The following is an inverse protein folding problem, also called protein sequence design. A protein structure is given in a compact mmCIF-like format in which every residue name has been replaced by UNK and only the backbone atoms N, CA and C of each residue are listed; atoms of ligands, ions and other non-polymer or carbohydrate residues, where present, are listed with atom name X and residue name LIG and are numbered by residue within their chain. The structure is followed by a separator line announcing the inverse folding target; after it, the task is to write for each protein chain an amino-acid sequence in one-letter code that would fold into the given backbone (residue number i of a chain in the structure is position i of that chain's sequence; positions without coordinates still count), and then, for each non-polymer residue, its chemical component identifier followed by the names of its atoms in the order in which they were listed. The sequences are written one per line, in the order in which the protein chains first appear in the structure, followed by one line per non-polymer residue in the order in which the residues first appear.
data_IF_734509079671
#
_entry.id   IF_734509079671
#
_cell.length_a   1.000
_cell.length_b   1.000
_cell.length_c   1.000
_cell.angle_alpha   90.00
_cell.angle_beta   90.00
_cell.angle_gamma   90.00
#
_symmetry.space_group_name_H-M   'P 1'
#
loop_
_entity.id
_entity.type
_entity.pdbx_description
1 polymer ?
#
# COMPACT_ATOMS: atom_id res chain seq x y z
N UNK A 1 -32.26 -8.11 13.06
CA UNK A 1 -32.99 -7.19 12.18
C UNK A 1 -33.11 -8.09 10.66
N UNK A 2 -34.04 -8.50 10.19
CA UNK A 2 -34.89 -9.41 9.42
C UNK A 2 -33.79 -9.83 8.38
N UNK A 3 -33.59 -10.58 7.43
CA UNK A 3 -33.42 -11.16 6.41
C UNK A 3 -34.80 -10.91 5.55
N UNK A 4 -35.01 -9.22 5.30
CA UNK A 4 -36.38 -8.76 4.58
C UNK A 4 -36.48 -9.51 3.28
N UNK A 5 -37.30 -10.04 3.04
CA UNK A 5 -37.63 -11.07 1.70
C UNK A 5 -36.92 -10.40 0.36
N UNK A 6 -35.48 -10.33 0.62
CA UNK A 6 -34.77 -10.06 -1.29
C UNK A 6 -35.92 -10.61 -2.40
N UNK A 7 -36.58 -11.69 -2.64
CA UNK A 7 -37.47 -12.08 -3.34
C UNK A 7 -38.86 -10.84 -3.63
N UNK A 8 -39.18 -9.79 -2.88
CA UNK A 8 -39.92 -8.73 -3.13
C UNK A 8 -39.88 -7.30 -2.98
N UNK A 9 -38.15 -6.95 -2.83
CA UNK A 9 -37.75 -5.92 -3.13
C UNK A 9 -37.32 -6.08 -4.58
N UNK A 10 -37.60 -5.20 -5.39
CA UNK A 10 -36.52 -4.26 -6.75
C UNK A 10 -34.90 -4.10 -6.42
N UNK A 11 -34.43 -4.62 -7.50
CA UNK A 11 -33.14 -4.66 -7.42
C UNK A 11 -32.17 -3.34 -6.72
N UNK A 12 -32.79 -1.82 -7.27
CA UNK A 12 -32.19 -1.17 -6.60
C UNK A 12 -32.72 -0.83 -4.86
N UNK A 13 -33.68 -1.15 -4.92
CA UNK A 13 -34.29 -1.18 -3.39
C UNK A 13 -33.21 -2.35 -2.70
N UNK A 14 -32.67 -3.08 -2.88
CA UNK A 14 -31.68 -4.32 -2.52
C UNK A 14 -29.99 -3.42 -2.87
N UNK A 15 -29.88 -2.91 -3.68
CA UNK A 15 -28.74 -2.52 -3.94
C UNK A 15 -28.64 -1.33 -2.82
N UNK A 16 -29.43 -0.80 -2.52
CA UNK A 16 -29.80 0.67 -1.33
C UNK A 16 -29.14 -0.18 0.10
N UNK A 17 -29.90 -0.85 -0.15
CA UNK A 17 -29.73 -1.92 1.43
C UNK A 17 -28.25 -2.21 1.87
N UNK A 18 -27.72 -3.13 0.48
CA UNK A 18 -26.34 -3.37 0.44
C UNK A 18 -25.36 -2.59 0.90
N UNK A 19 -25.84 -1.16 0.31
CA UNK A 19 -24.62 0.00 0.33
C UNK A 19 -25.07 0.58 1.82
N UNK A 20 -25.96 0.68 2.58
CA UNK A 20 -26.61 0.89 3.88
C UNK A 20 -25.97 0.05 4.88
N UNK A 21 -25.45 -1.23 4.74
CA UNK A 21 -25.32 -1.93 5.70
C UNK A 21 -23.37 -1.71 5.91
N UNK A 22 -23.38 -2.11 6.95
CA UNK A 22 -21.52 -2.33 7.24
C UNK A 22 -20.72 -3.49 6.97
N UNK A 23 -19.77 -3.54 6.49
CA UNK A 23 -19.02 -4.38 6.23
C UNK A 23 -19.16 -5.98 6.34
N UNK A 24 -19.09 -6.46 7.69
CA UNK A 24 -19.91 -7.69 8.14
C UNK A 24 -20.99 -7.58 8.27
N UNK A 25 -22.32 -6.82 7.82
CA UNK A 25 -23.50 -7.67 7.26
C UNK A 25 -23.39 -7.40 5.92
N UNK A 26 -22.69 -7.27 5.36
CA UNK A 26 -22.77 -7.03 3.43
C UNK A 26 -21.83 -8.52 3.04
N UNK A 27 -21.19 -9.36 4.15
CA UNK A 27 -20.92 -10.17 3.87
C UNK A 27 -22.19 -11.51 4.07
N UNK A 28 -22.49 -11.84 5.42
CA UNK A 28 -24.18 -12.11 5.53
C UNK A 28 -25.10 -12.04 3.99
N UNK A 29 -25.17 -10.94 3.70
CA UNK A 29 -26.59 -10.21 3.02
C UNK A 29 -25.73 -11.17 1.36
N UNK A 30 -24.77 -10.95 1.13
CA UNK A 30 -24.36 -11.75 0.07
C UNK A 30 -24.81 -13.14 -0.17
N UNK A 31 -24.60 -13.42 0.83
CA UNK A 31 -25.27 -15.23 0.91
C UNK A 31 -26.66 -15.74 0.43
N UNK A 32 -27.33 -14.08 1.06
CA UNK A 32 -28.58 -14.46 0.53
C UNK A 32 -28.95 -13.92 -1.31
N UNK A 33 -28.50 -13.00 -1.27
CA UNK A 33 -27.88 -12.51 -2.52
C UNK A 33 -27.68 -13.45 -3.79
N UNK A 34 -26.63 -14.48 -3.49
CA UNK A 34 -26.31 -15.68 -4.17
C UNK A 34 -27.91 -16.78 -4.52
N UNK A 35 -28.19 -16.78 -3.35
CA UNK A 35 -29.58 -17.48 -3.45
C UNK A 35 -30.87 -17.15 -4.20
N UNK A 36 -30.82 -15.59 -4.77
CA UNK A 36 -31.90 -15.07 -5.72
C UNK A 36 -31.61 -15.95 -7.26
N UNK A 37 -33.02 -16.15 -7.77
CA UNK A 37 -32.92 -16.37 -9.17
C UNK A 37 -32.94 -15.51 -10.31
N UNK A 38 -32.81 -14.06 -9.69
CA UNK A 38 -33.27 -12.80 -10.64
C UNK A 38 -31.72 -12.44 -11.29
N UNK A 39 -31.63 -12.73 -12.26
CA UNK A 39 -30.68 -12.37 -13.37
C UNK A 39 -29.10 -11.00 -12.52
N UNK A 40 -30.59 -9.67 -12.31
CA UNK A 40 -29.99 -8.71 -11.98
C UNK A 40 -29.50 -9.01 -10.83
N UNK A 41 -30.03 -9.43 -9.61
CA UNK A 41 -29.78 -9.64 -8.57
C UNK A 41 -28.20 -10.55 -8.27
N UNK A 42 -28.22 -11.81 -9.23
CA UNK A 42 -27.05 -12.49 -8.87
C UNK A 42 -25.96 -11.62 -9.67
N UNK A 43 -26.28 -10.62 -10.79
CA UNK A 43 -25.34 -9.53 -11.29
C UNK A 43 -24.44 -8.97 -10.28
N UNK A 44 -25.37 -8.63 -9.62
CA UNK A 44 -25.11 -7.52 -7.95
C UNK A 44 -24.36 -7.56 -6.99
N UNK A 45 -24.82 -9.70 -7.06
CA UNK A 45 -24.05 -10.55 -5.89
C UNK A 45 -22.50 -10.92 -6.56
N UNK A 46 -22.30 -11.21 -8.05
CA UNK A 46 -20.99 -11.67 -8.32
C UNK A 46 -20.00 -9.95 -8.18
N UNK A 47 -20.54 -9.37 -8.52
CA UNK A 47 -20.16 -7.52 -8.19
C UNK A 47 -19.49 -6.91 -6.87
N UNK A 48 -20.68 -7.29 -6.07
CA UNK A 48 -20.11 -7.47 -4.66
C UNK A 48 -19.07 -8.28 -3.93
N UNK A 49 -19.16 -8.92 -4.59
CA UNK A 49 -18.39 -10.26 -4.42
C UNK A 49 -16.80 -10.04 -4.68
N UNK A 50 -16.78 -9.75 -5.67
CA UNK A 50 -15.58 -9.27 -6.64
C UNK A 50 -14.69 -8.66 -6.13
N UNK A 51 -15.85 -7.47 -5.75
CA UNK A 51 -15.23 -5.95 -4.82
C UNK A 51 -14.34 -6.76 -3.67
N UNK A 52 -15.25 -7.45 -2.52
CA UNK A 52 -14.90 -7.81 -1.26
C UNK A 52 -13.54 -8.69 -1.31
N UNK A 53 -13.36 -9.24 -2.63
CA UNK A 53 -12.10 -10.13 -2.91
C UNK A 53 -10.85 -9.18 -3.03
N UNK A 54 -11.49 -8.29 -3.98
CA UNK A 54 -10.22 -7.13 -4.02
C UNK A 54 -9.34 -6.48 -2.41
N UNK A 55 -10.47 -6.57 -2.18
CA UNK A 55 -10.67 -5.38 -0.87
C UNK A 55 -9.08 -6.77 0.03
N UNK A 56 -9.79 -7.58 0.27
CA UNK A 56 -9.01 -8.86 0.93
C UNK A 56 -7.65 -9.01 0.22
N UNK A 57 -7.45 -9.67 -0.96
CA UNK A 57 -6.28 -9.35 -1.70
C UNK A 57 -5.41 -8.35 -1.41
N UNK A 58 -6.40 -7.05 -1.04
CA UNK A 58 -5.65 -5.75 -0.85
C UNK A 58 -4.56 -5.77 0.71
N UNK A 59 -5.58 -6.29 1.46
CA UNK A 59 -5.08 -6.24 2.80
C UNK A 59 -4.32 -7.60 3.30
N UNK A 60 -4.49 -8.50 2.44
CA UNK A 60 -3.12 -9.64 2.15
C UNK A 60 -1.89 -9.27 2.00
N UNK A 61 -1.60 -8.72 0.62
CA UNK A 61 -0.60 -7.88 0.41
C UNK A 61 -0.13 -6.82 0.75
N UNK A 62 -1.09 -6.12 2.02
CA UNK A 62 -0.47 -5.17 2.50
C UNK A 62 0.30 -5.74 3.67
N UNK A 63 -0.46 -7.23 4.30
CA UNK A 63 0.24 -7.48 5.35
C UNK A 63 1.69 -8.33 5.35
N UNK A 64 1.84 -8.56 3.91
CA UNK A 64 2.82 -9.51 3.41
C UNK A 64 4.02 -8.40 3.09
N UNK A 65 3.85 -7.08 2.47
CA UNK A 65 4.33 -5.86 2.46
C UNK A 65 5.56 -5.46 3.64
N UNK A 66 4.60 -5.65 4.97
CA UNK A 66 5.27 -5.11 5.92
C UNK A 66 5.65 -6.50 7.24
N UNK A 67 5.93 -7.92 6.89
CA UNK A 67 5.91 -9.13 7.52
C UNK A 67 7.30 -8.95 8.73
N UNK A 68 8.23 -8.22 7.34
CA UNK A 68 9.30 -8.23 7.77
C UNK A 68 9.52 -6.99 8.88
N UNK A 69 8.66 -6.07 8.94
CA UNK A 69 9.07 -5.07 9.84
C UNK A 69 7.76 -4.82 10.94
N UNK A 70 7.19 -5.99 10.79
CA UNK A 70 6.42 -6.71 12.06
C UNK A 70 7.48 -7.61 12.53
N UNK A 71 7.98 -8.39 12.36
CA UNK A 71 9.13 -9.24 12.54
C UNK A 71 10.20 -8.70 13.62
N UNK A 72 10.47 -7.57 13.37
CA UNK A 72 11.89 -6.82 13.86
C UNK A 72 10.94 -5.67 14.98
N UNK A 73 9.69 -5.19 15.01
CA UNK A 73 9.45 -4.85 16.15
C UNK A 73 8.79 -6.14 17.15
N UNK A 74 8.25 -6.87 16.92
CA UNK A 74 8.58 -7.91 18.04
C UNK A 74 9.60 -8.41 18.53
N UNK A 75 10.91 -8.03 17.92
CA UNK A 75 11.93 -8.43 18.56
C UNK A 75 12.71 -7.24 19.27
N UNK A 76 11.62 -6.51 19.26
CA UNK A 76 11.90 -4.79 19.92
C UNK A 76 13.01 -3.73 19.28
N UNK A 77 12.62 -3.63 17.79
CA UNK A 77 13.23 -2.68 17.35
C UNK A 77 11.65 -1.43 17.18
N UNK A 78 12.30 -0.22 17.52
CA UNK A 78 11.50 0.82 17.93
C UNK A 78 10.99 1.62 16.13
N UNK A 79 12.65 2.12 15.34
CA UNK A 79 12.41 2.34 14.43
C UNK A 79 13.25 1.87 13.26
N UNK A 80 12.25 1.98 12.24
CA UNK A 80 12.75 0.65 10.81
C UNK A 80 12.89 1.52 9.66
N UNK A 81 13.90 1.57 9.21
CA UNK A 81 13.88 2.40 7.95
C UNK A 81 13.61 1.57 6.61
N UNK A 82 12.89 1.99 6.24
CA UNK A 82 13.07 1.23 4.14
C UNK A 82 14.00 2.14 3.66
N UNK A 83 14.46 1.64 2.47
CA UNK A 83 15.54 2.76 1.78
C UNK A 83 15.57 1.96 0.75
N UNK A 84 15.33 2.46 -0.53
CA UNK A 84 15.67 2.19 -1.42
C UNK A 84 15.95 3.14 -3.04
N UNK A 85 16.61 3.09 -3.96
CA UNK A 85 16.61 3.64 -5.21
C UNK A 85 16.42 3.95 -6.26
N UNK A 86 16.09 5.21 -7.51
CA UNK A 86 15.59 5.04 -8.26
C UNK A 86 16.84 5.33 -9.47
N UNK A 87 16.93 5.27 -10.69
CA UNK A 87 17.75 5.97 -11.56
C UNK A 87 19.40 4.97 -11.48
N UNK A 88 18.92 3.55 -11.25
CA UNK A 88 20.76 3.25 -11.35
C UNK A 88 20.72 2.19 -12.78
N UNK A 89 19.37 2.25 -13.70
CA UNK A 89 19.48 1.27 -14.60
C UNK A 89 19.23 2.57 -16.60
N UNK A 90 18.33 3.88 -16.16
CA UNK A 90 18.60 4.83 -17.40
C UNK A 90 20.41 5.01 -17.79
N UNK A 91 20.36 5.63 -18.99
CA UNK A 91 21.64 6.19 -19.55
C UNK A 91 21.79 7.38 -18.98
N UNK A 92 20.91 8.45 -19.00
CA UNK A 92 20.78 9.46 -18.44
C UNK A 92 19.89 9.93 -17.01
N UNK A 93 20.03 10.82 -16.28
CA UNK A 93 20.00 11.40 -15.21
C UNK A 93 20.27 10.84 -14.10
N UNK A 94 19.74 11.41 -12.87
CA UNK A 94 20.74 10.87 -11.56
C UNK A 94 20.22 9.92 -11.41
N UNK A 95 21.43 9.28 -10.18
CA UNK A 95 20.61 8.53 -9.03
C UNK A 95 20.06 9.01 -8.08
N UNK A 96 19.00 8.62 -7.55
CA UNK A 96 18.23 9.06 -6.39
C UNK A 96 17.78 7.83 -5.56
N UNK A 97 18.11 8.45 -4.23
CA UNK A 97 17.92 7.23 -2.72
C UNK A 97 16.88 7.85 -1.89
N UNK A 98 16.50 7.58 -1.20
CA UNK A 98 15.03 7.95 -0.28
C UNK A 98 15.20 6.70 0.70
N UNK A 99 15.10 7.44 2.51
CA UNK A 99 15.23 6.45 3.57
C UNK A 99 13.56 6.85 4.02
N UNK A 100 13.11 6.27 4.61
CA UNK A 100 11.43 6.47 4.85
C UNK A 100 11.47 5.22 6.46
N UNK A 101 11.29 6.30 7.86
CA UNK A 101 10.57 5.38 8.91
C UNK A 101 8.93 5.99 9.03
N UNK A 102 8.30 4.84 9.06
CA UNK A 102 6.81 4.85 9.27
C UNK A 102 6.53 4.69 10.69
N UNK A 103 5.72 5.06 11.33
CA UNK A 103 4.91 4.63 12.62
C UNK A 103 4.33 3.25 12.30
N UNK A 104 4.69 2.18 13.09
CA UNK A 104 4.07 0.84 12.73
C UNK A 104 3.34 0.72 13.15
N UNK A 105 2.01 1.69 13.98
CA UNK A 105 0.63 1.42 13.64
C UNK A 105 0.00 1.47 12.23
N UNK A 106 0.53 2.27 11.33
CA UNK A 106 -0.09 3.17 10.10
C UNK A 106 -0.39 2.02 8.66
N UNK A 107 -1.31 2.12 8.15
CA UNK A 107 -1.58 1.78 7.05
C UNK A 107 -1.38 3.20 6.20
N UNK A 108 -1.17 3.01 4.91
CA UNK A 108 -1.11 3.54 3.44
C UNK A 108 -1.55 2.91 2.74
N UNK A 109 -3.10 3.44 2.60
CA UNK A 109 -3.97 2.87 1.53
C UNK A 109 -3.22 2.90 0.27
N UNK A 110 -3.07 2.22 -1.04
CA UNK A 110 -3.12 1.88 -1.73
C UNK A 110 -1.12 1.80 -2.09
N UNK A 111 -0.65 1.69 -0.92
CA UNK A 111 0.63 1.52 -1.04
C UNK A 111 1.58 -0.03 -1.80
N UNK A 112 1.85 -0.11 -2.86
CA UNK A 112 1.89 -0.93 -3.18
C UNK A 112 3.67 -0.85 -4.21
N UNK A 113 4.00 -2.15 -4.78
CA UNK A 113 4.96 -1.51 -5.39
C UNK A 113 4.92 -0.44 -6.80
N UNK A 114 5.46 0.81 -6.52
CA UNK A 114 5.70 1.98 -7.50
C UNK A 114 5.28 1.70 -8.89
N UNK A 115 5.96 0.30 -9.32
CA UNK A 115 5.92 -0.10 -11.06
C UNK A 115 4.81 -0.40 -11.42
N UNK A 116 3.54 -0.57 -10.46
CA UNK A 116 2.30 -0.84 -10.52
C UNK A 116 1.17 0.08 -11.01
N UNK A 117 1.70 1.53 -9.84
CA UNK A 117 0.72 2.74 -9.91
C UNK A 117 1.16 3.70 -11.51
N UNK A 118 -0.24 4.42 -11.67
CA UNK A 118 -0.08 5.45 -12.49
C UNK A 118 0.66 6.73 -11.30
N UNK A 119 1.35 7.80 -12.48
CA UNK A 119 1.99 8.56 -12.26
C UNK A 119 1.25 9.54 -11.04
N UNK A 120 0.05 9.93 -11.46
CA UNK A 120 -0.95 10.73 -10.50
C UNK A 120 -0.99 9.93 -9.44
N UNK A 121 -1.13 8.51 -9.34
CA UNK A 121 -1.54 7.62 -7.75
C UNK A 121 0.11 7.78 -7.02
N UNK A 122 0.77 7.63 -7.62
CA UNK A 122 2.71 7.86 -7.30
C UNK A 122 2.41 9.41 -6.30
N UNK A 123 2.04 10.08 -6.78
CA UNK A 123 2.04 11.26 -6.24
C UNK A 123 1.09 11.89 -5.55
N UNK A 124 -0.12 11.19 -5.45
CA UNK A 124 -1.51 11.11 -3.95
C UNK A 124 -0.59 10.56 -2.58
N UNK A 125 0.46 9.33 -3.06
CA UNK A 125 0.73 8.12 -1.80
C UNK A 125 2.09 8.99 -1.56
N UNK A 126 2.81 9.86 -2.54
CA UNK A 126 3.81 10.48 -1.98
C UNK A 126 3.58 11.82 -0.92
N UNK A 127 2.55 11.97 -0.80
CA UNK A 127 2.03 13.15 -0.11
C UNK A 127 1.35 12.47 1.60
N UNK A 128 0.99 11.65 1.23
CA UNK A 128 0.69 10.31 2.60
C UNK A 128 1.91 9.90 2.97
N UNK A 129 2.97 9.37 2.55
CA UNK A 129 4.07 9.12 2.84
C UNK A 129 4.72 10.12 3.90
N UNK A 130 5.02 11.16 3.36
CA UNK A 130 5.53 12.37 3.47
C UNK A 130 4.73 12.49 5.14
N UNK A 131 3.79 13.33 4.86
CA UNK A 131 3.05 13.04 5.88
C UNK A 131 2.38 12.58 6.94
N UNK A 132 2.94 11.07 6.55
CA UNK A 132 2.95 10.01 7.92
C UNK A 132 4.37 9.58 8.31
N UNK A 133 5.01 10.04 7.48
CA UNK A 133 6.21 9.60 8.17
C UNK A 133 6.95 9.98 9.39
N UNK A 134 7.42 9.55 10.29
CA UNK A 134 8.16 9.92 11.58
C UNK A 134 9.52 10.48 10.47
N UNK A 135 10.11 10.02 10.10
CA UNK A 135 11.98 10.85 9.27
C UNK A 135 11.06 10.21 7.87
N UNK A 136 11.74 11.03 7.12
CA UNK A 136 12.21 10.78 5.69
C UNK A 136 13.62 11.51 5.13
N UNK A 137 13.85 10.93 4.02
CA UNK A 137 14.92 11.80 3.11
C UNK A 137 15.30 11.62 1.82
N UNK A 138 15.97 12.27 1.13
CA UNK A 138 15.80 12.20 -0.20
C UNK A 138 17.48 12.51 -0.81
N UNK A 139 18.15 11.55 -1.25
CA UNK A 139 19.09 12.22 -1.81
C UNK A 139 19.58 12.04 -3.41
N UNK A 140 20.55 12.46 -3.91
CA UNK A 140 20.07 12.79 -5.31
C UNK A 140 21.99 13.05 -5.71
N UNK A 141 22.39 12.36 -6.93
CA UNK A 141 23.88 12.12 -7.30
C UNK A 141 23.64 12.18 -8.68
N UNK A 142 24.50 13.25 -8.66
CA UNK A 142 24.36 13.45 -10.43
C UNK A 142 25.25 12.59 -11.27
N UNK A 143 25.24 12.72 -12.32
CA UNK A 143 25.99 11.97 -13.57
C UNK A 143 27.46 12.20 -12.73
N UNK A 144 27.98 13.14 -12.67
CA UNK A 144 29.47 13.93 -12.56
C UNK A 144 30.17 13.09 -11.48
N UNK A 145 29.00 12.81 -10.02
CA UNK A 145 29.44 11.88 -9.25
C UNK A 145 29.23 10.44 -9.24
N UNK A 146 28.23 10.28 -10.11
CA UNK A 146 28.59 8.44 -10.39
C UNK A 146 29.55 8.13 -11.68
N UNK A 147 30.46 9.20 -12.71
CA UNK A 147 31.25 9.07 -13.73
C UNK A 147 32.55 8.79 -12.45
N UNK A 148 32.93 9.90 -11.67
CA UNK A 148 34.36 9.76 -10.89
C UNK A 148 34.20 8.77 -9.56
N UNK A 149 32.90 8.16 -9.24
CA UNK A 149 33.24 7.28 -8.46
C UNK A 149 32.79 5.56 -8.85
N UNK A 150 32.08 5.73 -9.83
CA UNK A 150 31.56 4.76 -10.46
C UNK A 150 30.09 4.46 -9.62
N UNK A 151 28.86 3.63 -10.37
CA UNK A 151 27.36 3.38 -9.96
C UNK A 151 27.50 2.55 -9.23
N UNK A 152 27.90 1.74 -8.78
CA UNK A 152 27.92 0.57 -7.84
C UNK A 152 28.46 1.17 -6.03
N UNK A 153 29.43 1.70 -6.29
CA UNK A 153 30.11 2.43 -4.96
C UNK A 153 28.93 3.58 -4.79
N UNK A 154 28.26 4.55 -5.77
CA UNK A 154 27.82 5.40 -6.00
C UNK A 154 26.17 4.97 -5.29
N UNK A 155 25.74 4.16 -5.86
CA UNK A 155 24.66 2.98 -5.59
C UNK A 155 24.57 2.87 -3.49
N UNK A 156 25.81 2.11 -2.98
CA UNK A 156 25.89 1.33 -1.86
C UNK A 156 26.19 2.45 -0.65
N UNK A 157 26.83 4.13 -1.05
CA UNK A 157 26.71 5.00 -0.66
C UNK A 157 25.56 5.84 -0.33
N UNK A 158 24.76 5.45 -1.42
CA UNK A 158 23.53 6.61 -1.46
C UNK A 158 22.25 5.89 -0.76
N UNK A 159 21.92 4.72 -0.70
CA UNK A 159 21.40 4.03 0.24
C UNK A 159 21.88 4.42 1.84
N UNK A 160 23.14 3.97 1.92
CA UNK A 160 24.02 4.60 3.29
C UNK A 160 23.66 5.84 3.66
N UNK A 161 23.95 6.78 3.11
CA UNK A 161 23.56 8.16 3.38
C UNK A 161 22.44 8.31 3.76
N UNK A 162 21.25 7.70 2.48
CA UNK A 162 19.78 8.02 2.70
C UNK A 162 18.97 7.50 4.58
N UNK A 163 19.98 6.49 4.68
CA UNK A 163 19.67 5.45 6.16
C UNK A 163 20.16 6.85 7.42
N UNK A 164 21.64 7.05 7.18
CA UNK A 164 22.25 7.74 7.98
C UNK A 164 21.60 9.14 8.29
N UNK A 165 20.98 9.71 7.47
CA UNK A 165 20.62 11.53 7.34
C UNK A 165 18.82 11.11 7.66
N UNK A 166 18.47 10.45 8.60
CA UNK A 166 17.12 10.56 8.64
C UNK A 166 17.23 11.18 10.36
N UNK A 167 16.30 12.28 10.63
CA UNK A 167 16.70 12.73 11.85
C UNK A 167 16.13 11.97 12.86
N UNK A 168 15.22 11.01 12.67
CA UNK A 168 14.75 9.74 13.59
C UNK A 168 16.40 8.36 13.07
N UNK A 169 17.18 8.40 14.25
CA UNK A 169 18.04 7.27 14.22
C UNK A 169 17.12 6.22 13.67
N UNK A 170 16.79 5.56 12.62
CA UNK A 170 16.87 3.64 12.85
C UNK A 170 17.62 2.86 13.76
N UNK A 171 16.94 2.02 14.15
CA UNK A 171 17.16 0.53 14.90
C UNK A 171 17.59 -0.35 14.14
N UNK A 172 16.96 -0.65 12.70
CA UNK A 172 17.09 -1.49 11.61
C UNK A 172 16.67 -0.94 10.25
N UNK A 173 17.28 -1.37 9.33
CA UNK A 173 17.03 -0.98 8.16
C UNK A 173 16.90 -1.65 7.24
N UNK A 174 15.53 -1.47 6.38
CA UNK A 174 15.43 -2.37 5.09
C UNK A 174 16.05 -2.45 4.07
N UNK A 175 16.72 -3.03 2.96
CA UNK A 175 17.20 -2.19 2.06
C UNK A 175 16.73 -3.55 0.83
#
# INVERSE_FOLDING_TARGET
MSTRDISVQSINQIEKTLQSLPPGKQKEFLSALKADNRLGVQKLALKTESRFRKIRLEEESYKSLFAFERDMHEKGFKHIAGVDEAGRGPLAGPLVSAGVVLPGDKTIPGLKDSKKLSAKKREEIYSVIVDTALSYTVRVYDNQTIDSRGLHRTNLEALKTAAEDLHIRPDFVLV
#
